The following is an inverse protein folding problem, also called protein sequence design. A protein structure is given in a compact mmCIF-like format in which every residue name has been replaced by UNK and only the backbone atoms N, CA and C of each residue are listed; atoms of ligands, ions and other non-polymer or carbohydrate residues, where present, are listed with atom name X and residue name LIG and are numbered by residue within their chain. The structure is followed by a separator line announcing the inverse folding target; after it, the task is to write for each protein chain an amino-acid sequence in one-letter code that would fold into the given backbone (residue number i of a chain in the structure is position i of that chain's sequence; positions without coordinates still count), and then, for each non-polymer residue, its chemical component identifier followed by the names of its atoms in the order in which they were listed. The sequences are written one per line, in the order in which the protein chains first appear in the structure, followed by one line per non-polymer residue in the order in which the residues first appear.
data_IF_077295170427
#
_entry.id   IF_077295170427
#
_cell.length_a   1.000
_cell.length_b   1.000
_cell.length_c   1.000
_cell.angle_alpha   90.00
_cell.angle_beta   90.00
_cell.angle_gamma   90.00
#
_symmetry.space_group_name_H-M   'P 1'
#
loop_
_entity.id
_entity.type
_entity.pdbx_description
1 polymer ?
#
# COMPACT_ATOMS: atom_id res chain seq x y z
N UNK A 1 10.58 4.49 -15.76
CA UNK A 1 9.81 3.81 -14.82
C UNK A 1 8.33 3.98 -14.65
N UNK A 2 7.99 2.98 -14.86
CA UNK A 2 6.38 2.81 -14.65
C UNK A 2 5.48 2.03 -13.44
N UNK A 3 5.18 2.86 -12.51
CA UNK A 3 4.50 1.98 -11.55
C UNK A 3 3.04 2.40 -11.15
N UNK A 4 2.06 1.14 -11.08
CA UNK A 4 0.85 0.98 -11.05
C UNK A 4 0.50 0.53 -9.30
N UNK A 5 -0.28 1.54 -8.68
CA UNK A 5 -1.32 0.91 -7.56
C UNK A 5 -2.69 0.86 -8.24
N UNK A 6 -3.07 -0.63 -7.00
CA UNK A 6 -4.64 -0.86 -7.00
C UNK A 6 -4.68 -1.65 -5.91
N UNK A 7 -5.97 -1.17 -5.30
CA UNK A 7 -6.57 -1.80 -4.14
C UNK A 7 -7.41 -2.60 -5.13
N UNK A 8 -6.87 -4.46 -5.01
CA UNK A 8 -8.10 -5.51 -5.67
C UNK A 8 -9.26 -5.82 -4.48
N UNK A 9 -9.17 -5.11 -3.44
CA UNK A 9 -10.48 -5.95 -2.58
C UNK A 9 -11.21 -7.29 -3.02
N UNK A 10 -9.60 -8.22 -2.98
CA UNK A 10 -9.80 -9.79 -2.95
C UNK A 10 -8.84 -10.30 -4.40
N UNK A 11 -7.90 -10.15 -4.26
CA UNK A 11 -7.16 -10.38 -5.56
C UNK A 11 -7.45 -12.02 -6.14
N UNK A 12 -7.80 -13.09 -5.56
CA UNK A 12 -8.27 -14.10 -6.55
C UNK A 12 -9.48 -13.90 -6.90
N UNK A 13 -10.53 -13.24 -6.91
CA UNK A 13 -11.66 -12.75 -7.48
C UNK A 13 -11.33 -11.89 -8.66
N UNK A 14 -10.29 -10.86 -8.86
CA UNK A 14 -9.83 -9.74 -9.14
C UNK A 14 -8.98 -10.52 -10.52
N UNK A 15 -8.07 -11.68 -10.35
CA UNK A 15 -7.34 -12.71 -11.15
C UNK A 15 -8.63 -13.34 -12.08
N UNK A 16 -9.73 -13.69 -11.96
CA UNK A 16 -10.80 -14.51 -12.39
C UNK A 16 -11.72 -13.13 -13.17
N UNK A 17 -11.43 -12.14 -13.01
CA UNK A 17 -11.58 -10.93 -13.92
C UNK A 17 -11.20 -10.19 -14.98
N UNK A 18 -9.73 -10.63 -14.75
CA UNK A 18 -8.82 -9.93 -15.82
C UNK A 18 -7.62 -9.52 -15.33
N UNK A 19 -7.41 -9.59 -13.99
CA UNK A 19 -6.03 -8.96 -13.39
C UNK A 19 -4.49 -9.24 -14.38
N UNK A 20 -4.59 -9.98 -14.44
CA UNK A 20 -3.19 -10.88 -15.81
C UNK A 20 -3.19 -9.75 -16.88
N UNK A 21 -4.33 -9.84 -17.00
CA UNK A 21 -4.37 -8.98 -18.49
C UNK A 21 -3.91 -7.65 -18.44
N UNK A 22 -4.65 -7.13 -17.69
CA UNK A 22 -4.30 -5.83 -17.05
C UNK A 22 -3.07 -5.17 -16.45
N UNK A 23 -2.08 -6.39 -15.98
CA UNK A 23 -0.77 -6.42 -15.73
C UNK A 23 0.15 -6.46 -16.92
N UNK A 24 -0.27 -7.10 -17.41
CA UNK A 24 0.85 -7.45 -19.43
C UNK A 24 0.03 -6.54 -20.05
N UNK A 25 -1.51 -5.28 -20.45
CA UNK A 25 -0.93 -4.53 -20.94
C UNK A 25 -0.62 -2.94 -20.19
N UNK A 26 -0.40 -2.43 -19.25
CA UNK A 26 -0.33 -2.04 -18.58
C UNK A 26 1.84 -2.08 -18.71
N UNK A 27 1.87 -2.98 -18.70
CA UNK A 27 3.39 -3.59 -18.40
C UNK A 27 4.39 -2.72 -17.75
N UNK A 28 3.87 -2.68 -16.22
CA UNK A 28 4.85 -1.74 -15.06
C UNK A 28 5.93 -2.30 -14.67
N UNK A 29 6.81 -1.16 -14.70
CA UNK A 29 7.60 -1.66 -13.39
C UNK A 29 7.63 -2.32 -12.43
N UNK A 30 7.30 -1.88 -11.65
CA UNK A 30 6.07 -1.97 -10.47
C UNK A 30 4.55 -2.25 -10.50
N UNK A 31 4.03 -3.53 -9.90
CA UNK A 31 2.37 -2.95 -9.76
C UNK A 31 2.09 -3.54 -8.25
N UNK A 32 2.07 -2.71 -7.61
CA UNK A 32 1.74 -2.31 -6.43
C UNK A 32 0.12 -3.13 -5.95
N UNK A 33 -0.29 -3.51 -5.31
CA UNK A 33 -1.49 -4.23 -4.76
C UNK A 33 -1.89 -4.39 -3.26
N UNK A 34 -2.74 -4.04 -3.13
CA UNK A 34 -3.51 -3.96 -1.54
C UNK A 34 -4.66 -4.58 -0.89
N UNK A 35 -5.34 -5.12 -0.62
CA UNK A 35 -6.28 -6.00 0.10
C UNK A 35 -6.24 -7.34 -0.90
N UNK A 36 -5.03 -8.09 -0.94
CA UNK A 36 -4.93 -9.46 -1.30
C UNK A 36 -6.22 -10.20 -0.94
N UNK A 37 -6.43 -10.38 0.35
CA UNK A 37 -7.14 -11.33 1.12
C UNK A 37 -6.45 -12.47 0.88
N UNK A 38 -5.96 -12.91 1.12
CA UNK A 38 -4.61 -14.26 1.02
C UNK A 38 -3.88 -14.35 2.16
N UNK A 39 -3.93 -15.65 2.27
CA UNK A 39 -2.25 -16.36 3.11
C UNK A 39 -1.17 -17.11 2.17
N UNK A 40 -0.13 -17.18 2.24
CA UNK A 40 1.05 -18.19 1.71
C UNK A 40 0.22 -19.41 1.67
N UNK A 41 1.03 -19.42 0.51
CA UNK A 41 0.59 -21.19 0.08
C UNK A 41 -1.00 -21.15 -0.81
N UNK A 42 -1.59 -20.57 -0.60
CA UNK A 42 -3.21 -20.05 -1.12
C UNK A 42 -3.44 -19.64 -2.65
N UNK A 43 -2.28 -19.13 -2.88
CA UNK A 43 -2.39 -18.93 -4.63
C UNK A 43 -0.79 -18.60 -5.33
N UNK A 44 -0.63 -19.45 -6.26
CA UNK A 44 0.69 -19.35 -6.79
C UNK A 44 0.20 -18.50 -7.95
N UNK A 45 1.11 -17.28 -7.60
CA UNK A 45 0.64 -16.32 -9.30
C UNK A 45 2.33 -15.92 -9.95
N UNK A 46 2.45 -16.97 -10.93
CA UNK A 46 3.52 -16.51 -11.61
C UNK A 46 2.67 -15.34 -12.81
N UNK A 47 3.64 -14.55 -13.04
CA UNK A 47 2.95 -14.04 -14.25
C UNK A 47 4.69 -13.45 -14.78
N UNK A 48 4.89 -13.82 -16.29
CA UNK A 48 5.88 -13.58 -17.02
C UNK A 48 6.43 -12.55 -17.37
N UNK A 49 7.78 -12.12 -16.53
CA UNK A 49 8.49 -11.26 -16.50
C UNK A 49 8.51 -10.18 -15.37
N UNK A 50 7.78 -11.17 -14.08
CA UNK A 50 7.66 -10.49 -12.67
C UNK A 50 8.32 -11.50 -11.74
N UNK A 51 8.94 -10.82 -10.64
CA UNK A 51 8.78 -11.69 -9.55
C UNK A 51 7.54 -10.68 -8.11
N UNK A 52 7.07 -11.62 -7.69
CA UNK A 52 6.09 -11.10 -6.36
C UNK A 52 7.01 -11.09 -4.91
N UNK A 53 6.56 -9.91 -4.29
CA UNK A 53 6.64 -9.85 -2.95
C UNK A 53 5.53 -9.81 -2.12
N UNK A 54 5.36 -10.38 -1.36
CA UNK A 54 4.09 -10.68 -0.74
C UNK A 54 4.34 -9.91 1.25
N UNK A 55 2.98 -9.67 2.09
CA UNK A 55 2.93 -9.56 3.17
C UNK A 55 1.59 -10.17 3.04
N UNK A 56 1.67 -10.87 4.30
CA UNK A 56 0.32 -11.40 4.66
C UNK A 56 -0.20 -11.35 5.97
N UNK A 57 -1.54 -11.20 5.87
CA UNK A 57 -2.07 -11.03 7.04
C UNK A 57 -2.47 -11.85 7.89
N UNK A 58 -2.25 -12.56 9.22
CA UNK A 58 -2.45 -13.41 9.97
C UNK A 58 -3.70 -13.99 10.43
N UNK A 59 -4.67 -13.25 9.78
CA UNK A 59 -6.62 -13.18 9.70
C UNK A 59 -6.61 -13.53 8.79
N UNK A 60 -6.98 -14.53 8.50
CA UNK A 60 -7.70 -15.39 6.90
C UNK A 60 -8.63 -14.12 6.53
N UNK A 61 -8.62 -13.62 5.27
CA UNK A 61 -9.43 -13.20 4.20
C UNK A 61 -9.44 -11.60 4.51
N UNK A 62 -8.11 -11.32 5.24
CA UNK A 62 -8.36 -10.19 5.41
C UNK A 62 -6.97 -9.12 4.78
N UNK A 63 -6.68 -7.89 4.69
CA UNK A 63 -5.47 -7.19 4.19
C UNK A 63 -4.67 -7.72 3.56
N UNK A 64 -3.22 -7.72 3.60
CA UNK A 64 -2.33 -8.22 2.55
C UNK A 64 -2.23 -7.34 1.40
N UNK A 65 -0.82 -7.38 1.63
CA UNK A 65 0.07 -6.27 0.49
C UNK A 65 0.98 -7.57 -0.58
N UNK A 66 1.04 -6.77 -1.58
CA UNK A 66 1.54 -7.38 -2.84
C UNK A 66 2.93 -6.27 -3.77
N UNK A 67 4.24 -6.49 -4.23
CA UNK A 67 4.69 -5.55 -5.36
C UNK A 67 4.88 -6.77 -6.35
N UNK A 68 4.74 -6.79 -7.80
CA UNK A 68 5.24 -7.10 -8.49
C UNK A 68 6.04 -6.31 -8.96
N UNK A 69 7.60 -6.73 -9.46
CA UNK A 69 8.40 -6.01 -9.81
C UNK A 69 9.48 -7.08 -11.19
N UNK A 70 9.55 -6.44 -11.98
CA UNK A 70 10.65 -6.37 -13.16
C UNK A 70 12.08 -7.38 -12.59
N UNK A 71 12.97 -6.25 -11.90
CA UNK A 71 13.50 -6.29 -11.46
C UNK A 71 13.92 -6.93 -9.69
N UNK A 72 14.87 -7.35 -9.66
CA UNK A 72 15.17 -7.98 -8.35
C UNK A 72 15.83 -6.42 -7.61
N UNK A 73 14.95 -6.72 -6.25
CA UNK A 73 15.78 -5.54 -5.28
C UNK A 73 16.80 -6.35 -4.72
N UNK A 74 17.36 -5.16 -3.99
CA UNK A 74 18.54 -5.48 -2.56
C UNK A 74 17.99 -6.06 -1.92
N UNK A 75 17.02 -5.70 -1.62
CA UNK A 75 16.61 -6.27 -0.15
C UNK A 75 14.78 -6.13 0.10
N UNK A 76 14.25 -6.69 0.83
CA UNK A 76 12.76 -7.13 1.10
C UNK A 76 12.54 -6.49 2.34
N UNK A 77 11.71 -5.58 2.60
CA UNK A 77 11.25 -5.73 3.86
C UNK A 77 9.71 -5.55 4.40
N UNK A 78 9.38 -6.53 5.44
CA UNK A 78 7.33 -6.51 5.29
C UNK A 78 7.28 -5.65 6.36
N UNK A 79 6.05 -5.41 6.85
CA UNK A 79 5.43 -4.44 7.77
C UNK A 79 6.54 -3.01 8.20
N UNK A 80 6.32 -2.59 8.73
CA UNK A 80 6.86 -1.13 8.96
C UNK A 80 7.72 -1.06 10.06
N UNK A 81 8.67 -2.29 10.93
CA UNK A 81 9.59 -2.54 11.94
C UNK A 81 8.78 -2.36 12.92
N UNK A 82 7.44 -2.72 13.57
CA UNK A 82 6.74 -2.12 14.29
C UNK A 82 6.00 -3.58 14.54
N UNK A 83 6.40 -4.07 16.21
CA UNK A 83 5.82 -5.60 16.43
C UNK A 83 4.37 -5.46 16.49
N UNK A 84 3.97 -4.29 17.23
CA UNK A 84 2.03 -4.39 17.34
C UNK A 84 1.25 -4.13 15.97
N UNK A 85 1.99 -3.91 14.97
CA UNK A 85 1.44 -3.71 13.59
C UNK A 85 2.55 -4.44 12.13
N UNK A 86 2.97 -5.56 12.94
CA UNK A 86 3.21 -6.73 11.94
C UNK A 86 2.79 -7.38 11.19
N UNK A 87 1.19 -7.84 11.98
CA UNK A 87 0.64 -8.88 12.02
C UNK A 87 -0.35 -8.53 10.76
N UNK A 88 -1.13 -7.66 10.34
CA UNK A 88 -1.67 -7.35 9.73
C UNK A 88 -1.58 -7.48 7.84
N UNK A 89 -0.51 -7.58 7.41
CA UNK A 89 0.29 -7.95 6.03
C UNK A 89 0.04 -6.42 5.54
N UNK A 90 0.87 -4.99 5.77
CA UNK A 90 0.42 -3.59 4.82
C UNK A 90 1.16 -2.93 4.34
N UNK A 91 2.20 -3.46 4.31
CA UNK A 91 3.06 -3.19 3.95
C UNK A 91 4.20 -3.86 3.27
N UNK A 92 4.69 -3.59 2.01
CA UNK A 92 6.24 -4.30 1.29
C UNK A 92 6.62 -3.27 1.20
N UNK A 93 8.06 -3.11 1.70
CA UNK A 93 9.44 -2.32 0.76
C UNK A 93 10.30 -3.41 -0.10
N UNK A 94 10.72 -2.73 -0.84
CA UNK A 94 11.87 -3.17 -1.79
C UNK A 94 12.91 -2.32 -2.14
N UNK A 95 14.16 -2.53 -1.79
CA UNK A 95 15.14 -1.77 -1.74
C UNK A 95 16.18 -1.64 -3.41
N UNK A 96 15.98 -0.50 -3.81
CA UNK A 96 16.54 -0.40 -4.71
C UNK A 96 18.10 0.18 -4.79
N UNK A 97 19.45 0.25 -5.53
CA UNK A 97 20.19 1.26 -5.49
C UNK A 97 20.16 2.86 -5.26
N UNK A 98 18.95 3.25 -6.05
CA UNK A 98 18.74 5.09 -5.81
C UNK A 98 17.68 5.28 -4.93
N UNK A 99 16.82 4.16 -4.91
CA UNK A 99 15.26 4.96 -4.19
C UNK A 99 15.00 2.63 -3.23
N UNK A 100 13.95 3.54 -2.69
CA UNK A 100 12.88 2.78 -1.85
C UNK A 100 11.65 2.66 -2.76
N UNK A 101 10.90 1.49 -3.22
CA UNK A 101 9.09 0.84 -3.64
C UNK A 101 8.90 0.86 -2.41
N UNK A 102 7.74 1.74 -1.83
CA UNK A 102 6.59 0.81 -0.95
C UNK A 102 5.19 0.97 -1.27
N UNK A 103 4.77 -0.19 -0.90
CA UNK A 103 3.20 -0.82 -0.95
C UNK A 103 2.44 -0.55 0.36
N UNK A 104 1.67 0.07 0.95
CA UNK A 104 0.82 0.65 2.09
C UNK A 104 -0.40 0.45 1.61
N UNK A 105 -1.07 -0.61 2.61
CA UNK A 105 -2.61 -0.67 2.99
C UNK A 105 -2.68 -0.15 4.56
N UNK A 106 -3.27 1.31 4.73
CA UNK A 106 -3.33 1.77 5.65
C UNK A 106 -4.41 0.84 6.69
N UNK A 107 -4.55 1.45 8.12
CA UNK A 107 -6.06 0.69 8.66
C UNK A 107 -6.88 1.70 8.47
N UNK A 108 -8.18 1.47 8.10
CA UNK A 108 -9.38 2.20 8.67
C UNK A 108 -10.01 2.43 9.85
N UNK A 109 -10.63 3.93 9.92
CA UNK A 109 -10.82 3.63 11.69
C UNK A 109 -12.20 2.87 11.81
N UNK A 110 -12.84 2.20 10.91
CA UNK A 110 -14.05 1.30 10.81
C UNK A 110 -15.70 2.28 11.34
N UNK A 111 -16.87 1.63 10.93
CA UNK A 111 -18.04 2.19 11.63
C UNK A 111 -17.86 2.91 12.68
N UNK A 112 -18.20 4.26 13.35
CA UNK A 112 -17.91 4.66 14.80
C UNK A 112 -16.37 5.09 15.55
N UNK A 113 -15.37 5.08 14.41
CA UNK A 113 -14.21 4.95 14.89
C UNK A 113 -13.53 4.39 15.62
N UNK A 114 -14.28 3.21 15.80
CA UNK A 114 -13.63 1.99 16.95
C UNK A 114 -12.12 1.85 16.72
N UNK A 115 -11.67 1.90 15.80
CA UNK A 115 -10.16 1.65 15.30
C UNK A 115 -9.25 2.92 15.00
N UNK A 116 -10.14 3.82 15.83
CA UNK A 116 -9.25 5.09 15.25
C UNK A 116 -7.96 5.16 16.20
N UNK A 117 -7.78 4.64 17.59
CA UNK A 117 -6.92 4.82 18.41
C UNK A 117 -5.76 3.83 17.60
N UNK A 118 -5.83 2.55 17.06
CA UNK A 118 -5.20 1.86 16.73
C UNK A 118 -4.04 2.57 15.00
N UNK A 119 -5.23 3.18 14.81
CA UNK A 119 -4.96 4.03 13.44
C UNK A 119 -3.95 4.75 13.38
N UNK A 120 -4.02 5.80 14.40
CA UNK A 120 -3.15 6.62 14.94
C UNK A 120 -2.05 6.30 15.41
N UNK A 121 -2.09 5.16 16.40
CA UNK A 121 -0.41 4.03 16.36
C UNK A 121 0.23 3.77 15.15
N UNK A 122 -0.73 3.22 14.62
CA UNK A 122 0.03 3.41 13.08
C UNK A 122 0.50 4.19 12.46
N UNK A 123 -0.08 5.33 12.28
CA UNK A 123 0.20 6.31 11.09
C UNK A 123 1.69 7.23 12.04
N UNK A 124 1.92 6.91 13.52
CA UNK A 124 2.85 7.54 14.06
C UNK A 124 4.31 6.29 13.75
N UNK A 125 3.76 5.16 14.04
CA UNK A 125 4.79 4.16 13.40
C UNK A 125 5.46 4.12 12.17
N UNK A 126 4.43 4.35 11.25
CA UNK A 126 4.81 4.48 9.72
C UNK A 126 5.60 5.81 9.47
N UNK A 127 4.98 7.28 9.92
CA UNK A 127 6.10 7.89 9.96
C UNK A 127 7.40 7.88 10.36
N UNK A 128 7.74 7.11 11.27
CA UNK A 128 9.27 6.61 11.84
C UNK A 128 9.91 6.03 10.90
N UNK A 129 8.83 5.17 10.35
CA UNK A 129 9.41 4.25 9.71
C UNK A 129 10.05 4.83 8.48
N UNK A 130 8.85 5.26 7.42
CA UNK A 130 9.71 6.46 6.08
C UNK A 130 10.48 7.26 6.04
N UNK A 131 10.76 7.86 8.21
CA UNK A 131 11.46 8.68 7.92
C UNK A 131 13.05 8.14 8.19
N UNK A 132 12.81 6.72 8.36
CA UNK A 132 14.27 6.27 8.70
C UNK A 132 14.64 5.82 7.61
N UNK A 133 13.83 5.34 6.56
CA UNK A 133 14.04 5.03 4.88
C UNK A 133 14.55 6.07 4.19
N UNK A 134 13.86 7.26 3.86
CA UNK A 134 14.19 8.77 3.46
C UNK A 134 15.65 9.29 3.44
N UNK A 135 16.29 8.97 4.99
CA UNK A 135 17.38 9.58 5.86
C UNK A 135 18.30 8.56 5.13
N UNK A 136 18.51 7.70 3.91
CA UNK A 136 19.15 6.74 3.56
C UNK A 136 19.04 7.08 1.91
N UNK A 137 17.75 7.24 1.35
CA UNK A 137 17.24 7.13 0.24
C UNK A 137 16.17 7.69 -0.10
N UNK A 138 15.52 7.86 -1.54
CA UNK A 138 14.30 8.64 -1.69
C UNK A 138 13.41 7.61 -1.29
N UNK A 139 11.98 7.70 -1.43
CA UNK A 139 10.98 6.68 -0.84
C UNK A 139 9.64 7.07 -2.10
N UNK A 140 9.71 6.26 -2.61
CA UNK A 140 8.46 5.93 -3.47
C UNK A 140 7.33 5.38 -2.90
N UNK A 141 6.17 6.12 -2.45
CA UNK A 141 5.16 5.67 -1.52
C UNK A 141 3.66 5.32 -2.50
N UNK A 142 3.55 4.52 -2.66
CA UNK A 142 2.26 4.22 -3.41
C UNK A 142 0.57 3.11 -2.37
N UNK A 143 -0.17 3.34 -2.70
CA UNK A 143 -1.34 2.42 -2.06
C UNK A 143 -2.47 3.01 -1.76
N UNK A 144 -3.64 2.74 -1.02
CA UNK A 144 -4.77 2.95 -0.32
C UNK A 144 -4.57 3.54 1.22
N UNK A 145 -4.48 4.74 1.40
CA UNK A 145 -3.83 5.13 2.54
C UNK A 145 -5.27 5.21 3.50
N UNK A 146 -6.50 5.12 3.39
CA UNK A 146 -7.51 5.06 3.52
C UNK A 146 -7.87 6.44 3.99
N UNK A 147 -7.69 7.41 3.38
CA UNK A 147 -7.59 8.95 3.96
C UNK A 147 -8.18 9.45 2.48
N UNK A 148 -9.49 10.59 3.02
CA UNK A 148 -9.37 11.99 1.78
C UNK A 148 -8.93 13.15 2.57
N UNK A 149 -8.80 13.90 1.33
CA UNK A 149 -8.17 14.78 1.61
C UNK A 149 -9.10 16.32 1.56
N UNK A 150 -10.95 15.86 0.53
CA UNK A 150 -11.88 16.48 0.89
C UNK A 150 -12.97 15.62 0.05
N UNK A 151 -14.44 16.15 0.48
CA UNK A 151 -14.99 15.58 0.70
C UNK A 151 -15.68 14.53 -0.98
N UNK A 152 -14.95 15.38 -1.62
CA UNK A 152 -15.43 15.24 -3.38
C UNK A 152 -14.31 13.98 -3.58
N UNK A 153 -13.46 13.31 -2.51
CA UNK A 153 -12.98 12.45 -2.99
C UNK A 153 -12.96 11.02 -2.31
N UNK A 154 -14.39 10.92 -1.63
CA UNK A 154 -15.57 10.33 -1.35
C UNK A 154 -16.36 10.11 -2.19
N UNK A 155 -16.71 8.68 -2.61
CA UNK A 155 -18.06 8.25 -3.54
C UNK A 155 -19.83 8.38 -2.86
N UNK A 156 -19.83 8.29 -1.30
CA UNK A 156 -20.73 9.04 -0.24
C UNK A 156 -20.34 9.91 0.82
N UNK A 157 -19.62 11.06 0.70
CA UNK A 157 -19.51 11.47 1.97
C UNK A 157 -20.09 11.47 3.45
N UNK A 158 -21.42 11.51 3.32
CA UNK A 158 -22.68 11.56 4.62
C UNK A 158 -22.31 10.45 5.44
N UNK A 159 -22.37 8.93 5.10
CA UNK A 159 -22.03 8.25 5.35
C UNK A 159 -20.47 7.69 6.26
N UNK A 160 -19.91 8.31 5.19
CA UNK A 160 -18.47 8.05 5.52
C UNK A 160 -17.54 9.29 6.34
N UNK A 161 -17.95 10.15 6.90
CA UNK A 161 -17.55 11.15 7.51
C UNK A 161 -16.99 10.86 8.58
N UNK A 162 -17.73 10.11 9.59
CA UNK A 162 -17.02 8.97 10.14
C UNK A 162 -15.74 7.54 10.38
N UNK A 163 -15.68 7.46 9.34
CA UNK A 163 -14.96 6.23 8.36
C UNK A 163 -13.86 6.40 7.89
N UNK A 164 -13.77 7.68 7.03
CA UNK A 164 -12.28 7.99 6.50
C UNK A 164 -12.34 9.40 7.27
N UNK A 165 -10.60 9.30 7.71
CA UNK A 165 -10.16 10.42 8.58
C UNK A 165 -10.00 11.55 7.66
N UNK A 166 -10.23 12.19 7.63
CA UNK A 166 -10.38 13.54 7.21
C UNK A 166 -8.91 14.18 7.61
N UNK A 167 -8.03 14.01 7.37
CA UNK A 167 -6.47 14.96 7.30
C UNK A 167 -6.36 15.24 6.69
N UNK A 168 -6.44 16.81 7.57
CA UNK A 168 -5.59 17.87 6.38
C UNK A 168 -4.03 17.97 6.82
N UNK A 169 -3.73 17.66 7.74
CA UNK A 169 -2.00 17.22 8.48
C UNK A 169 -1.02 16.29 7.82
N UNK A 170 -1.59 15.54 6.53
CA UNK A 170 -1.08 15.04 5.98
C UNK A 170 0.15 15.74 4.78
N UNK A 171 -0.85 16.88 4.47
CA UNK A 171 -0.49 17.62 3.39
C UNK A 171 0.40 19.17 3.03
N UNK A 172 0.91 19.04 4.64
CA UNK A 172 1.56 20.71 4.78
C UNK A 172 2.49 20.34 6.01
N UNK A 173 3.08 19.16 6.90
CA UNK A 173 3.68 19.27 8.19
C UNK A 173 5.03 18.37 8.22
N UNK A 174 4.94 17.19 7.78
CA UNK A 174 5.66 15.93 7.61
C UNK A 174 6.55 15.58 6.54
N UNK A 175 6.31 15.92 5.54
CA UNK A 175 6.80 15.46 4.55
C UNK A 175 7.65 16.47 3.51
N UNK A 176 8.41 16.95 3.59
CA UNK A 176 9.54 18.07 2.85
C UNK A 176 8.71 17.99 1.00
N UNK A 177 8.20 18.64 0.56
CA UNK A 177 7.60 18.83 -0.99
C UNK A 177 8.73 17.91 -2.04
N UNK A 178 9.92 18.36 -2.12
CA UNK A 178 10.52 17.94 -2.65
C UNK A 178 11.50 16.35 -2.67
N UNK A 179 10.80 15.60 -2.11
CA UNK A 179 11.54 14.11 -1.87
C UNK A 179 10.30 13.12 -2.28
N UNK A 180 8.89 13.33 -1.77
CA UNK A 180 7.85 12.29 -1.67
C UNK A 180 6.55 12.19 -3.18
N UNK A 181 6.82 11.57 -3.73
CA UNK A 181 5.22 11.15 -4.34
C UNK A 181 4.49 10.49 -3.67
N UNK A 182 3.23 10.99 -3.04
CA UNK A 182 2.39 9.78 -2.58
C UNK A 182 1.01 9.79 -3.17
N UNK A 183 0.58 8.71 -3.30
CA UNK A 183 -0.27 8.83 -4.61
C UNK A 183 -1.64 7.78 -4.13
N UNK A 184 -2.75 7.59 -3.36
CA UNK A 184 -3.83 7.40 -3.41
C UNK A 184 -4.80 6.42 -3.95
N UNK A 185 -5.19 5.32 -3.97
CA UNK A 185 -6.68 4.56 -4.65
C UNK A 185 -5.70 4.77 -6.32
N UNK A 186 -5.58 3.88 -7.11
CA UNK A 186 -5.31 3.33 -8.38
C UNK A 186 -4.98 4.79 -9.34
N UNK A 187 -4.08 4.69 -9.06
CA UNK A 187 -2.78 5.81 -9.63
C UNK A 187 -1.47 4.88 -10.73
N UNK A 188 -1.84 5.67 -12.01
CA UNK A 188 -0.51 5.19 -12.66
C UNK A 188 0.51 6.14 -12.91
N UNK A 189 1.87 6.26 -12.54
CA UNK A 189 2.89 6.77 -12.80
C UNK A 189 3.72 6.89 -13.94
N UNK A 190 3.76 7.37 -14.87
CA UNK A 190 4.82 7.52 -16.03
C UNK A 190 6.61 8.28 -15.82
#
# INVERSE_FOLDING_TARGET
MKAVSWNVNGLRACLNKGFADVVRELDPDFFCVQETKLQAGQLDLTLPGYTSYWDYAEKKGYSGTMILAKKPPLSVSLGIGDEEHGHEGRCVTLEYPAFYMVTLYSPNSQDGLRRLPYRLSFEEALRRYLAGLDAKKPVILCGDLNVAHQEIDLKNPGPNRGIVSLYSSWSTTTFAPSRYSAFSTSTILE
#
